data_IF_371135771214
#
_entry.id   IF_371135771214
#
_cell.length_a   1.000
_cell.length_b   1.000
_cell.length_c   1.000
_cell.angle_alpha   90.00
_cell.angle_beta   90.00
_cell.angle_gamma   90.00
#
_symmetry.space_group_name_H-M   'P 1'
#
loop_
_entity.id
_entity.type
_entity.pdbx_description
1 polymer ?
#
# COMPACT_ATOMS: atom_id res chain seq x y z
N UNK A 1 19.03 -14.85 9.90
CA UNK A 1 18.71 -13.74 8.50
C UNK A 1 18.74 -12.47 9.19
N UNK A 2 19.87 -11.41 8.76
CA UNK A 2 19.38 -10.11 9.73
C UNK A 2 18.35 -9.37 9.48
N UNK A 3 17.13 -9.31 10.41
CA UNK A 3 16.09 -8.58 9.98
C UNK A 3 16.32 -6.72 9.57
N UNK A 4 15.82 -6.75 8.54
CA UNK A 4 16.02 -5.63 7.42
C UNK A 4 14.54 -4.94 7.82
N UNK A 5 15.05 -3.24 8.83
CA UNK A 5 14.30 -2.47 9.35
C UNK A 5 13.83 -1.54 8.14
N UNK A 6 14.43 -1.81 7.01
CA UNK A 6 14.66 -0.60 5.94
C UNK A 6 14.25 -0.91 4.48
N UNK A 7 13.37 -0.03 3.41
CA UNK A 7 13.64 -0.33 2.30
C UNK A 7 14.75 0.16 1.57
N UNK A 8 15.25 -0.75 0.53
CA UNK A 8 16.32 0.01 -0.19
C UNK A 8 16.39 -0.42 -1.93
N UNK A 9 16.07 0.46 -2.42
CA UNK A 9 16.08 0.99 -4.11
C UNK A 9 14.65 -0.21 -4.43
N UNK A 10 13.54 0.22 -3.62
CA UNK A 10 11.70 0.10 -3.85
C UNK A 10 11.69 -1.62 -3.10
N UNK A 11 12.43 -2.43 -2.93
CA UNK A 11 12.04 -3.64 -2.25
C UNK A 11 12.84 -3.90 -1.07
N UNK A 12 12.33 -5.04 -0.73
CA UNK A 12 12.76 -5.45 0.96
C UNK A 12 14.39 -5.84 1.14
N UNK A 13 15.20 -5.11 0.84
CA UNK A 13 16.34 -5.71 1.50
C UNK A 13 17.61 -4.82 2.20
N UNK A 14 18.79 -5.91 2.33
CA UNK A 14 19.33 -5.34 3.88
C UNK A 14 20.15 -4.10 3.10
N UNK A 15 20.64 -3.25 4.15
CA UNK A 15 21.66 -1.95 3.66
C UNK A 15 22.77 -2.75 3.00
N UNK A 16 23.74 -3.81 3.55
CA UNK A 16 24.54 -4.36 2.81
C UNK A 16 24.51 -4.75 1.37
N UNK A 17 23.29 -5.25 1.46
CA UNK A 17 22.68 -5.81 -0.36
C UNK A 17 22.47 -4.95 -0.86
N UNK A 18 22.05 -3.60 -0.57
CA UNK A 18 21.42 -2.29 -1.39
C UNK A 18 22.86 -1.84 -1.94
N UNK A 19 23.76 -1.66 -1.27
CA UNK A 19 24.95 -1.04 -1.12
C UNK A 19 26.00 -1.70 -1.94
N UNK A 20 26.05 -3.30 -1.93
CA UNK A 20 26.32 -4.22 -3.01
C UNK A 20 25.91 -4.09 -4.30
N UNK A 21 24.53 -4.28 -4.41
CA UNK A 21 23.81 -3.71 -5.80
C UNK A 21 24.59 -2.41 -6.38
N UNK A 22 24.21 -1.23 -5.98
CA UNK A 22 24.45 -0.24 -6.16
C UNK A 22 26.03 -0.39 -6.83
N UNK A 23 27.20 -0.41 -6.30
CA UNK A 23 28.63 -0.82 -6.52
C UNK A 23 29.10 -1.39 -7.45
N UNK A 24 28.14 -2.56 -7.63
CA UNK A 24 28.49 -3.50 -8.76
C UNK A 24 27.78 -3.15 -9.97
N UNK A 25 26.84 -2.18 -9.87
CA UNK A 25 25.97 -1.43 -11.17
C UNK A 25 27.02 -0.73 -11.63
N UNK A 26 27.42 -0.15 -10.33
CA UNK A 26 28.28 0.89 -11.54
C UNK A 26 29.73 0.66 -11.72
N UNK A 27 30.19 -0.48 -11.01
CA UNK A 27 31.39 -0.87 -11.57
C UNK A 27 31.39 -1.89 -12.41
N UNK A 28 31.64 -1.63 -13.62
CA UNK A 28 31.16 -2.36 -15.40
C UNK A 28 31.68 -3.64 -15.55
N UNK A 29 32.33 -3.92 -14.29
CA UNK A 29 33.26 -5.42 -13.67
C UNK A 29 32.37 -6.28 -14.01
N UNK A 30 32.71 -7.31 -15.57
CA UNK A 30 31.75 -8.82 -14.93
C UNK A 30 32.04 -9.37 -13.86
N UNK A 31 31.20 -9.77 -12.80
CA UNK A 31 31.38 -10.87 -12.11
C UNK A 31 31.60 -12.19 -12.33
N UNK A 32 31.98 -13.21 -11.81
CA UNK A 32 32.39 -14.39 -11.90
C UNK A 32 31.19 -15.16 -11.08
N UNK A 33 30.90 -16.16 -11.77
CA UNK A 33 30.20 -17.00 -11.08
C UNK A 33 31.13 -17.91 -10.24
N UNK A 34 30.54 -18.78 -9.13
CA UNK A 34 32.18 -19.93 -8.02
C UNK A 34 31.94 -21.09 -8.78
N UNK A 35 30.94 -21.39 -9.25
CA UNK A 35 30.41 -22.69 -10.12
C UNK A 35 29.96 -22.95 -11.21
N UNK A 36 29.67 -21.47 -11.65
CA UNK A 36 29.78 -21.59 -13.21
C UNK A 36 27.97 -21.96 -13.75
N UNK A 37 27.19 -22.95 -12.66
CA UNK A 37 26.19 -22.83 -12.96
C UNK A 37 24.83 -22.25 -12.75
N UNK A 38 25.53 -20.87 -11.97
CA UNK A 38 23.97 -19.91 -11.48
C UNK A 38 23.77 -20.41 -10.52
N UNK A 39 23.57 -21.32 -9.91
CA UNK A 39 22.58 -21.86 -8.54
C UNK A 39 23.44 -21.56 -7.24
N UNK A 40 24.46 -21.29 -7.34
CA UNK A 40 25.01 -20.84 -6.13
C UNK A 40 23.87 -20.40 -4.54
N UNK A 41 23.51 -20.16 -4.90
CA UNK A 41 22.05 -19.24 -4.03
C UNK A 41 21.43 -20.29 -3.22
N UNK A 42 20.92 -21.21 -4.29
CA UNK A 42 20.18 -21.87 -3.89
C UNK A 42 20.78 -23.21 -2.74
N UNK A 43 21.77 -23.95 -3.25
CA UNK A 43 22.87 -24.61 -2.41
C UNK A 43 23.35 -24.51 -0.88
N UNK A 44 24.35 -23.04 -1.04
CA UNK A 44 24.51 -22.40 0.49
C UNK A 44 23.84 -21.18 0.26
N UNK A 45 23.29 -20.70 1.17
CA UNK A 45 22.76 -19.41 1.73
C UNK A 45 23.65 -18.25 2.11
N UNK A 46 24.81 -19.44 2.97
CA UNK A 46 25.85 -18.57 3.41
C UNK A 46 27.44 -18.29 2.53
N UNK A 47 27.41 -19.49 1.70
CA UNK A 47 28.20 -19.09 0.29
C UNK A 47 27.94 -18.14 -0.95
N UNK A 48 27.60 -16.77 -0.12
CA UNK A 48 27.17 -15.72 -1.22
C UNK A 48 27.88 -15.87 -2.75
N UNK A 49 27.79 -16.29 -3.86
CA UNK A 49 28.70 -16.21 -5.19
C UNK A 49 28.04 -14.64 -5.60
N UNK A 50 28.83 -13.72 -5.74
CA UNK A 50 28.07 -12.25 -5.74
C UNK A 50 27.91 -12.31 -7.17
N UNK A 51 28.22 -12.96 -7.76
CA UNK A 51 27.37 -13.25 -9.55
C UNK A 51 26.29 -13.48 -9.51
N UNK A 52 25.84 -14.33 -9.04
CA UNK A 52 24.43 -14.80 -8.53
C UNK A 52 23.53 -13.66 -7.47
N UNK A 53 23.89 -13.71 -6.54
CA UNK A 53 23.54 -12.42 -5.81
C UNK A 53 23.09 -11.18 -6.61
N UNK A 54 24.28 -10.38 -7.39
CA UNK A 54 23.81 -9.44 -8.39
C UNK A 54 22.79 -9.85 -8.96
N UNK A 55 22.63 -10.82 -9.96
CA UNK A 55 21.87 -11.31 -10.97
C UNK A 55 20.51 -11.47 -10.31
N UNK A 56 20.36 -11.91 -9.12
CA UNK A 56 18.91 -12.48 -8.58
C UNK A 56 18.30 -10.84 -8.07
N UNK A 57 19.26 -10.28 -7.89
CA UNK A 57 18.70 -8.29 -7.93
C UNK A 57 18.78 -7.81 -9.03
N UNK A 58 18.77 -7.82 -9.83
CA UNK A 58 18.60 -7.29 -11.41
C UNK A 58 17.43 -8.04 -11.53
N UNK A 59 17.21 -9.12 -11.61
CA UNK A 59 16.03 -10.25 -12.03
C UNK A 59 14.66 -10.05 -11.08
N UNK A 60 14.59 -9.23 -9.99
CA UNK A 60 13.85 -8.83 -8.81
C UNK A 60 13.29 -7.40 -9.63
N UNK A 61 14.11 -6.45 -10.05
CA UNK A 61 14.24 -5.17 -10.10
C UNK A 61 13.19 -5.66 -11.65
N UNK A 62 14.37 -5.89 -12.21
CA UNK A 62 13.19 -5.85 -13.81
C UNK A 62 11.87 -7.04 -14.25
N UNK A 63 11.74 -7.35 -12.61
CA UNK A 63 10.28 -8.12 -12.88
C UNK A 63 9.30 -7.01 -12.07
N UNK A 64 10.01 -6.47 -11.15
CA UNK A 64 9.23 -5.09 -10.71
C UNK A 64 8.91 -3.86 -11.74
N UNK A 65 9.66 -3.82 -12.85
CA UNK A 65 9.65 -2.87 -13.64
C UNK A 65 8.47 -3.08 -14.95
N UNK A 66 9.03 -4.32 -14.85
CA UNK A 66 7.56 -4.75 -16.42
C UNK A 66 6.12 -4.82 -16.41
N UNK A 67 5.83 -4.82 -14.67
CA UNK A 67 4.58 -4.68 -14.58
C UNK A 67 3.53 -4.15 -14.74
N UNK A 68 3.65 -2.97 -15.53
CA UNK A 68 3.10 -1.82 -16.25
C UNK A 68 3.47 -0.95 -16.92
N UNK A 69 2.95 -0.36 -18.19
CA UNK A 69 3.03 0.01 -19.44
C UNK A 69 3.08 2.32 -18.09
N UNK A 70 3.90 2.28 -18.18
CA UNK A 70 4.09 3.53 -17.58
C UNK A 70 3.77 5.04 -18.47
N UNK A 71 2.93 4.65 -19.99
CA UNK A 71 2.20 5.78 -20.91
C UNK A 71 0.88 5.56 -20.98
N UNK A 72 0.21 4.49 -20.68
CA UNK A 72 -1.29 3.87 -20.49
C UNK A 72 -1.93 4.95 -19.28
N UNK A 73 -1.18 4.76 -18.19
CA UNK A 73 -1.73 5.03 -17.10
C UNK A 73 -1.05 6.69 -16.54
N UNK A 74 -0.54 7.26 -17.56
CA UNK A 74 -0.50 8.80 -16.87
C UNK A 74 -1.66 9.89 -18.09
N UNK A 75 -1.71 9.50 -19.10
CA UNK A 75 -3.29 9.98 -19.98
C UNK A 75 -4.48 10.14 -19.12
N UNK A 76 -4.75 8.91 -18.35
CA UNK A 76 -5.70 8.95 -17.57
C UNK A 76 -5.82 9.78 -16.52
N UNK A 77 -4.92 9.96 -15.83
CA UNK A 77 -4.22 10.33 -14.46
C UNK A 77 -4.67 12.22 -14.74
N UNK A 78 -4.20 12.21 -15.69
CA UNK A 78 -4.00 13.98 -16.10
C UNK A 78 -5.01 14.69 -16.43
N UNK A 79 -6.15 13.92 -16.94
CA UNK A 79 -7.81 14.00 -17.20
C UNK A 79 -8.62 14.66 -16.04
N UNK A 80 -7.93 13.60 -15.61
CA UNK A 80 -8.73 13.90 -13.65
C UNK A 80 -8.56 14.84 -12.94
N UNK A 81 -6.98 14.48 -12.61
CA UNK A 81 -6.78 15.77 -11.80
C UNK A 81 -7.16 17.31 -12.06
N UNK A 82 -7.34 17.73 -13.45
CA UNK A 82 -7.74 18.86 -14.15
C UNK A 82 -9.03 19.54 -13.37
N UNK A 83 -10.22 18.80 -13.06
CA UNK A 83 -11.13 18.47 -12.54
C UNK A 83 -11.41 19.08 -10.61
N UNK A 84 -10.33 18.37 -10.38
CA UNK A 84 -10.97 18.16 -8.97
C UNK A 84 -9.89 19.81 -7.80
N UNK A 85 -9.36 20.12 -9.20
CA UNK A 85 -8.25 21.77 -8.35
C UNK A 85 -9.29 22.75 -8.23
N UNK A 86 -10.36 22.90 -8.44
CA UNK A 86 -11.20 24.04 -8.21
C UNK A 86 -12.21 24.20 -7.04
N UNK A 87 -12.33 23.21 -5.95
CA UNK A 87 -13.63 23.26 -4.80
C UNK A 87 -12.70 23.40 -3.52
N UNK A 88 -13.81 23.67 -2.88
CA UNK A 88 -13.50 23.91 -0.98
C UNK A 88 -13.13 22.79 -0.63
N UNK A 89 -12.39 22.28 0.36
CA UNK A 89 -12.02 21.00 0.51
C UNK A 89 -13.11 20.12 1.08
N UNK A 90 -13.18 19.18 -0.36
CA UNK A 90 -14.58 17.66 -0.35
C UNK A 90 -14.00 16.84 0.54
N UNK A 91 -12.77 17.20 1.54
CA UNK A 91 -12.51 15.69 2.16
C UNK A 91 -13.78 15.54 3.41
N UNK A 92 -13.84 14.05 3.74
CA UNK A 92 -14.88 13.67 4.55
C UNK A 92 -14.29 14.38 5.51
N UNK A 93 -14.32 14.93 6.58
CA UNK A 93 -13.88 15.53 8.37
C UNK A 93 -14.64 14.20 9.05
N UNK A 94 -13.64 12.99 9.13
CA UNK A 94 -13.85 11.69 9.70
C UNK A 94 -14.57 11.99 11.37
N UNK A 95 -14.30 12.73 11.78
CA UNK A 95 -14.93 13.30 12.92
C UNK A 95 -16.18 14.01 13.29
N UNK A 96 -16.50 14.62 12.74
CA UNK A 96 -17.70 15.01 12.59
C UNK A 96 -18.98 14.14 12.16
N UNK A 97 -18.54 12.76 11.81
CA UNK A 97 -19.56 12.06 10.96
C UNK A 97 -20.50 11.43 11.90
N UNK A 98 -20.78 11.23 12.68
CA UNK A 98 -21.42 10.60 13.71
C UNK A 98 -22.98 10.92 14.55
N UNK A 99 -22.94 12.11 13.82
CA UNK A 99 -24.68 12.36 14.63
C UNK A 99 -25.71 13.70 14.67
N UNK A 100 -25.43 13.91 13.09
CA UNK A 100 -26.41 14.67 11.98
C UNK A 100 -27.49 14.01 12.01
N UNK A 101 -28.74 14.22 12.67
CA UNK A 101 -30.09 13.78 12.44
C UNK A 101 -30.86 14.54 11.25
N UNK A 102 -30.61 14.85 10.40
CA UNK A 102 -31.52 15.45 9.74
C UNK A 102 -31.56 14.84 8.94
N UNK A 103 -33.54 15.03 8.88
CA UNK A 103 -34.29 14.38 8.65
C UNK A 103 -35.26 14.53 7.30
N UNK A 104 -34.03 15.18 6.08
CA UNK A 104 -34.42 15.13 4.75
C UNK A 104 -33.54 14.84 3.93
N UNK A 105 -32.70 13.74 4.05
CA UNK A 105 -31.66 13.64 3.12
C UNK A 105 -31.97 13.34 2.06
N UNK A 106 -32.09 13.68 0.85
CA UNK A 106 -32.06 13.30 -0.59
C UNK A 106 -31.12 12.00 -0.79
N UNK A 107 -30.55 11.81 -0.42
CA UNK A 107 -29.53 10.35 -1.00
C UNK A 107 -29.06 10.11 0.30
N UNK A 108 -30.01 8.87 0.51
CA UNK A 108 -29.90 8.09 1.92
C UNK A 108 -28.68 6.95 1.84
N UNK A 109 -28.42 6.42 0.53
CA UNK A 109 -27.51 5.40 -0.15
C UNK A 109 -26.12 6.30 0.58
N UNK A 110 -25.60 7.80 -0.34
CA UNK A 110 -24.90 8.19 -0.19
C UNK A 110 -23.94 8.53 0.99
N UNK A 111 -25.48 9.02 2.09
CA UNK A 111 -24.77 9.12 3.51
C UNK A 111 -24.16 8.02 4.22
N UNK A 112 -25.01 6.68 3.69
CA UNK A 112 -24.41 5.59 4.43
C UNK A 112 -22.96 5.30 4.28
N UNK A 113 -22.95 5.28 2.61
CA UNK A 113 -21.42 5.10 2.04
C UNK A 113 -20.76 6.19 3.12
N UNK A 114 -20.69 6.95 3.13
CA UNK A 114 -20.05 8.48 3.87
C UNK A 114 -19.82 7.71 5.26
N UNK A 115 -20.92 7.27 5.93
CA UNK A 115 -20.70 6.91 7.26
C UNK A 115 -19.98 6.02 7.66
N UNK A 116 -20.22 5.34 6.70
CA UNK A 116 -19.53 3.49 6.90
C UNK A 116 -17.97 4.21 6.10
N UNK A 117 -17.67 4.80 5.46
CA UNK A 117 -16.19 5.02 4.99
C UNK A 117 -15.23 5.25 6.02
N UNK A 118 -16.15 6.20 7.12
CA UNK A 118 -15.43 7.15 7.68
C UNK A 118 -15.18 5.86 8.84
N UNK A 119 -15.73 5.01 9.05
CA UNK A 119 -16.23 3.87 10.35
C UNK A 119 -14.44 3.24 9.47
N UNK A 120 -14.58 2.45 8.28
CA UNK A 120 -13.47 1.90 7.65
C UNK A 120 -12.35 2.97 7.83
N UNK A 121 -12.25 4.17 7.86
CA UNK A 121 -11.07 4.77 8.24
C UNK A 121 -10.72 5.01 9.60
N UNK A 122 -11.40 5.03 10.42
CA UNK A 122 -11.14 5.02 11.92
C UNK A 122 -10.78 3.61 11.85
N UNK A 123 -11.57 2.21 12.26
CA UNK A 123 -10.52 1.11 12.46
C UNK A 123 -9.47 0.82 11.83
N UNK A 124 -9.53 1.24 10.13
CA UNK A 124 -8.03 1.01 9.76
C UNK A 124 -7.09 1.80 10.49
N UNK A 125 -7.10 3.05 10.68
CA UNK A 125 -6.41 3.45 11.35
C UNK A 125 -5.64 2.81 13.08
N UNK A 126 -6.88 2.40 13.19
CA UNK A 126 -6.56 1.84 14.98
C UNK A 126 -5.74 0.70 14.54
N UNK A 127 -6.37 -0.02 13.65
CA UNK A 127 -5.77 -1.35 13.04
C UNK A 127 -4.13 -1.48 12.77
N UNK A 128 -3.80 -0.48 11.89
CA UNK A 128 -2.61 -0.22 11.37
C UNK A 128 -1.91 0.40 12.27
N UNK A 129 -2.25 1.30 13.36
CA UNK A 129 -0.96 1.49 14.49
C UNK A 129 -0.93 0.64 15.53
N UNK A 130 -2.08 -0.48 15.71
CA UNK A 130 -1.97 -1.71 16.18
C UNK A 130 -0.82 -2.49 15.91
N UNK A 131 -0.36 -2.95 14.46
CA UNK A 131 0.70 -3.37 13.52
C UNK A 131 2.01 -2.48 13.92
N UNK A 132 2.16 -1.20 14.52
CA UNK A 132 2.87 -0.26 14.94
C UNK A 132 4.16 -0.84 16.20
N UNK A 133 5.44 -0.57 15.64
CA UNK A 133 6.55 -0.78 16.83
C UNK A 133 6.25 -0.19 17.74
N UNK A 134 6.15 0.18 19.22
CA UNK A 134 6.11 1.11 20.05
C UNK A 134 6.74 2.46 19.63
N UNK A 135 7.95 2.38 19.85
CA UNK A 135 8.92 3.35 19.29
C UNK A 135 8.20 4.03 17.72
N UNK A 136 7.17 3.60 17.32
CA UNK A 136 6.72 4.49 16.34
C UNK A 136 5.47 4.96 16.47
N UNK A 137 4.97 3.94 17.38
CA UNK A 137 3.30 4.34 18.24
C UNK A 137 3.74 5.91 18.73
N UNK A 138 5.02 5.62 19.81
CA UNK A 138 5.28 6.74 20.92
C UNK A 138 5.31 7.96 19.74
N UNK A 139 6.40 7.71 18.49
CA UNK A 139 6.79 8.77 17.81
C UNK A 139 5.24 10.09 16.98
N UNK A 140 4.19 8.76 16.73
CA UNK A 140 3.29 9.28 16.57
C UNK A 140 2.19 10.07 17.37
N UNK A 141 2.37 9.48 18.49
CA UNK A 141 1.71 10.21 19.80
C UNK A 141 2.29 11.85 20.43
N UNK A 142 3.31 11.62 20.14
CA UNK A 142 4.12 12.85 19.92
C UNK A 142 3.89 14.02 19.09
N UNK A 143 3.43 13.13 17.97
CA UNK A 143 3.25 14.31 16.50
C UNK A 143 4.72 14.46 15.70
N UNK A 144 5.64 13.59 16.03
CA UNK A 144 6.96 13.82 15.52
C UNK A 144 6.84 13.43 13.75
N UNK A 145 5.80 12.35 13.63
CA UNK A 145 5.82 11.60 12.70
C UNK A 145 4.18 11.55 11.91
N UNK A 146 3.50 12.19 11.19
CA UNK A 146 2.55 12.04 10.33
C UNK A 146 1.81 10.62 9.86
N UNK A 147 3.31 10.22 9.42
CA UNK A 147 2.82 8.58 8.84
C UNK A 147 3.86 7.87 9.14
N UNK A 148 4.14 6.81 9.25
CA UNK A 148 4.39 5.31 9.58
C UNK A 148 5.30 4.62 8.08
N UNK A 149 6.41 4.13 7.82
CA UNK A 149 6.54 3.46 6.69
C UNK A 149 6.22 2.14 7.02
N UNK A 150 5.42 1.75 6.09
CA UNK A 150 4.88 0.10 6.08
C UNK A 150 6.00 -0.86 5.81
N UNK A 151 5.77 -1.51 6.53
CA UNK A 151 7.69 -2.76 6.22
C UNK A 151 6.80 -3.83 5.75
N UNK A 152 7.33 -4.83 4.73
CA UNK A 152 6.66 -5.88 4.32
C UNK A 152 5.89 -6.48 5.29
N UNK A 153 6.50 -6.93 6.49
CA UNK A 153 5.64 -7.83 7.62
C UNK A 153 4.35 -6.92 8.36
N UNK A 154 4.09 -5.82 7.86
CA UNK A 154 3.18 -5.29 8.27
C UNK A 154 2.31 -4.80 6.96
N UNK A 155 2.33 -5.27 5.66
CA UNK A 155 1.83 -4.95 4.60
C UNK A 155 0.35 -6.47 4.65
N UNK A 156 1.03 -7.51 5.15
CA UNK A 156 0.10 -8.56 5.19
C UNK A 156 -1.03 -8.01 6.18
N UNK A 157 -0.58 -8.04 7.39
CA UNK A 157 -1.55 -7.49 8.24
C UNK A 157 -2.71 -6.32 8.54
N UNK A 158 -1.96 -5.19 7.40
CA UNK A 158 -2.40 -4.19 7.12
C UNK A 158 -3.65 -4.47 6.01
N UNK A 159 -3.18 -5.14 5.08
CA UNK A 159 -4.39 -5.51 4.26
C UNK A 159 -5.01 -6.79 5.04
N UNK A 160 -5.24 -7.28 5.90
CA UNK A 160 -6.25 -7.82 6.22
C UNK A 160 -7.15 -7.29 7.08
N UNK A 161 -6.65 -5.98 7.21
CA UNK A 161 -7.30 -4.54 8.44
C UNK A 161 -8.58 -4.43 7.56
N UNK A 162 -7.86 -3.85 5.91
CA UNK A 162 -8.36 -3.24 5.14
C UNK A 162 -9.55 -4.16 4.34
N UNK A 163 -9.14 -5.26 4.13
CA UNK A 163 -10.21 -6.33 3.60
C UNK A 163 -11.48 -6.66 4.60
N UNK A 164 -10.90 -6.89 5.74
CA UNK A 164 -12.59 -7.02 7.06
C UNK A 164 -13.24 -5.65 6.94
N UNK A 165 -12.27 -4.38 6.85
CA UNK A 165 -12.69 -3.38 6.79
C UNK A 165 -13.61 -2.90 5.55
N UNK A 166 -13.35 -3.75 4.44
CA UNK A 166 -14.47 -3.38 3.05
C UNK A 166 -15.33 -4.34 3.28
N UNK A 167 -15.35 -5.42 4.09
CA UNK A 167 -16.36 -6.32 3.84
C UNK A 167 -17.73 -5.70 5.40
N UNK A 168 -17.22 -5.06 5.99
CA UNK A 168 -17.84 -4.13 7.28
C UNK A 168 -18.16 -2.95 6.27
N UNK A 169 -18.05 -2.52 5.54
CA UNK A 169 -18.18 -1.32 4.87
C UNK A 169 -19.66 -1.41 3.74
N UNK A 170 -19.01 -2.26 3.05
CA UNK A 170 -20.00 -3.06 2.21
C UNK A 170 -21.44 -3.67 2.30
N UNK A 171 -21.17 -4.27 3.57
CA UNK A 171 -22.31 -4.57 4.59
C UNK A 171 -23.29 -3.59 5.10
N UNK A 172 -22.44 -2.91 5.21
CA UNK A 172 -23.35 -0.98 5.80
C UNK A 172 -23.76 -0.09 4.86
N UNK A 173 -23.44 -0.43 3.82
CA UNK A 173 -23.91 0.64 2.91
C UNK A 173 -24.89 0.15 1.74
N UNK A 174 -24.79 -1.19 1.38
CA UNK A 174 -25.18 -1.82 0.73
C UNK A 174 -26.56 -3.18 0.98
N UNK A 175 -27.54 -3.10 1.29
CA UNK A 175 -28.33 -4.02 2.18
C UNK A 175 -28.64 -5.06 0.86
N UNK A 176 -28.09 -5.01 -0.05
CA UNK A 176 -28.41 -6.06 -1.17
C UNK A 176 -26.62 -7.01 -1.33
N UNK A 177 -25.63 -5.92 -0.93
CA UNK A 177 -24.96 -6.84 -0.74
C UNK A 177 -24.38 -7.73 1.19
N UNK A 178 -25.40 -7.17 1.83
CA UNK A 178 -25.75 -7.34 2.78
C UNK A 178 -26.07 -8.93 2.92
N UNK A 179 -26.87 -8.82 2.14
CA UNK A 179 -28.09 -10.08 2.19
C UNK A 179 -27.46 -11.48 1.53
N UNK A 180 -26.09 -11.32 0.56
CA UNK A 180 -25.39 -11.98 -0.32
C UNK A 180 -24.52 -13.04 0.85
N UNK A 181 -24.58 -14.47 0.47
CA UNK A 181 -23.97 -15.24 1.52
C UNK A 181 -22.44 -14.82 1.55
N UNK A 182 -21.93 -15.35 2.70
CA UNK A 182 -20.97 -14.85 3.76
C UNK A 182 -19.70 -15.18 2.37
N UNK A 183 -19.94 -16.27 1.57
CA UNK A 183 -18.99 -16.79 0.52
C UNK A 183 -18.79 -16.23 -0.61
N UNK A 184 -20.09 -15.41 -1.41
CA UNK A 184 -20.11 -14.56 -2.04
C UNK A 184 -19.76 -13.01 -1.62
N UNK A 185 -20.15 -12.53 -0.77
CA UNK A 185 -19.54 -11.67 -0.06
C UNK A 185 -18.16 -11.25 -0.16
N UNK A 186 -17.35 -12.69 0.62
CA UNK A 186 -15.61 -12.70 0.00
C UNK A 186 -15.34 -12.81 -0.95
N UNK A 187 -15.96 -13.46 -1.93
CA UNK A 187 -15.63 -13.73 -3.24
C UNK A 187 -15.42 -11.88 -4.24
N UNK A 188 -16.28 -11.33 -3.95
CA UNK A 188 -16.92 -10.07 -4.32
C UNK A 188 -15.37 -9.07 -3.84
N UNK A 189 -15.20 -9.13 -2.55
CA UNK A 189 -14.50 -8.14 -1.98
C UNK A 189 -13.04 -8.96 -2.54
N UNK A 190 -12.75 -10.37 -2.63
CA UNK A 190 -11.17 -10.45 -2.95
C UNK A 190 -10.76 -10.23 -4.32
N UNK A 191 -11.82 -10.23 -5.41
CA UNK A 191 -11.77 -10.58 -6.67
C UNK A 191 -11.23 -8.69 -7.30
N UNK A 192 -11.85 -8.03 -6.15
CA UNK A 192 -11.84 -6.41 -6.41
C UNK A 192 -10.52 -5.96 -5.39
N UNK A 193 -10.08 -6.51 -4.54
CA UNK A 193 -9.41 -6.02 -3.30
C UNK A 193 -8.35 -4.99 -4.00
N UNK A 194 -7.33 -5.09 -4.64
CA UNK A 194 -6.58 -4.95 -5.44
C UNK A 194 -6.97 -3.31 -6.14
N UNK A 195 -7.79 -3.28 -6.55
CA UNK A 195 -8.76 -2.32 -7.41
C UNK A 195 -9.23 -1.31 -6.22
N UNK A 196 -10.11 -1.82 -5.06
CA UNK A 196 -10.26 -0.94 -3.79
C UNK A 196 -9.67 -0.30 -3.41
N UNK A 197 -8.26 -1.38 -2.55
CA UNK A 197 -7.03 -0.94 -1.81
C UNK A 197 -6.37 0.58 -3.20
N UNK A 198 -6.25 0.46 -3.87
CA UNK A 198 -5.50 1.35 -5.02
C UNK A 198 -6.23 2.90 -4.91
N UNK A 199 -8.27 2.75 -4.86
CA UNK A 199 -8.50 3.95 -5.03
C UNK A 199 -8.43 4.80 -3.77
N UNK A 200 -8.31 3.30 -2.87
CA UNK A 200 -8.37 4.50 -1.40
C UNK A 200 -6.80 5.00 -1.08
N UNK A 201 -5.62 4.13 -1.59
CA UNK A 201 -4.57 4.59 -1.65
C UNK A 201 -4.83 6.06 -2.13
N UNK A 202 -4.88 5.98 -3.38
CA UNK A 202 -5.00 7.34 -4.28
C UNK A 202 -5.63 8.40 -3.41
N UNK A 203 -6.90 8.48 -2.93
CA UNK A 203 -7.54 8.93 -2.20
C UNK A 203 -6.62 9.65 -0.73
N UNK A 204 -6.02 8.58 -0.01
CA UNK A 204 -5.26 9.15 0.96
C UNK A 204 -4.26 10.26 0.35
N UNK A 205 -3.83 9.56 -0.71
CA UNK A 205 -2.45 10.08 -0.57
C UNK A 205 -2.63 11.55 -1.60
N UNK A 206 -3.88 12.01 -2.03
CA UNK A 206 -3.94 13.48 -2.97
C UNK A 206 -4.82 14.06 -1.45
N UNK A 207 -5.30 12.94 -0.38
CA UNK A 207 -5.38 14.25 0.98
C UNK A 207 -4.39 14.95 1.48
N UNK A 208 -3.69 13.79 1.66
CA UNK A 208 -2.22 13.84 2.62
C UNK A 208 -0.98 14.85 2.03
N UNK A 209 -0.81 14.37 0.98
CA UNK A 209 0.14 15.38 -0.30
C UNK A 209 -0.82 16.11 -1.51
N UNK A 210 -1.41 16.87 -1.44
CA UNK A 210 -2.13 17.36 -2.17
C UNK A 210 -1.73 18.45 -3.38
N UNK A 211 0.03 18.94 -3.05
CA UNK A 211 0.53 19.75 -3.87
C UNK A 211 1.94 18.55 -4.57
N UNK A 212 1.59 17.20 -4.53
CA UNK A 212 2.77 15.73 -5.14
C UNK A 212 2.22 15.88 -6.56
N UNK A 213 2.79 16.62 -7.25
CA UNK A 213 2.69 16.17 -8.69
C UNK A 213 3.17 14.65 -9.52
N UNK A 214 3.97 14.04 -8.18
CA UNK A 214 4.69 12.53 -8.56
C UNK A 214 3.81 11.26 -8.34
N UNK A 215 2.05 11.69 -7.29
CA UNK A 215 1.69 10.66 -7.21
C UNK A 215 0.35 9.72 -8.35
#
# INVERSE_FOLDING_TARGET
EVPTAEVHLGFNCCRNCSVFYKRNREQARALRCKEGDRKCMFRDAKAACRKCRFERFSDVLTKCSESKSVNDIRAEVAESAQRIASEPSLFLDNETCTMDDSSCIETPTLQMMKRAYGLLCLVRKTGEMGTCTAEIYDQYQRGDIKFSLITYSADIPTGRIMYSGLLDFFSSSFDDFRNLSKETQRLIVCNNFDLLNRVDELYRSAHHFPNCDTM
#
